data_IF_432642788471
#
_entry.id   IF_432642788471
#
_cell.length_a   1.000
_cell.length_b   1.000
_cell.length_c   1.000
_cell.angle_alpha   90.00
_cell.angle_beta   90.00
_cell.angle_gamma   90.00
#
_symmetry.space_group_name_H-M   'P 1'
#
loop_
_entity.id
_entity.type
_entity.pdbx_description
1 polymer ?
#
# COMPACT_ATOMS: atom_id res chain seq x y z
N UNK A 1 4.97 -3.86 5.54
CA UNK A 1 5.01 -3.87 7.01
C UNK A 1 3.28 -3.33 7.14
N UNK A 2 2.78 -3.76 8.16
CA UNK A 2 1.62 -2.83 8.80
C UNK A 2 1.54 -3.43 9.87
N UNK A 3 1.04 -2.29 10.70
CA UNK A 3 1.21 -1.79 12.12
C UNK A 3 2.13 -2.06 12.38
N UNK A 4 3.29 -1.10 12.02
CA UNK A 4 5.05 -1.19 13.03
C UNK A 4 4.44 -1.23 14.49
N UNK A 5 5.81 -1.68 14.51
CA UNK A 5 5.83 -1.27 15.87
C UNK A 5 7.52 -1.25 16.71
N UNK A 6 7.73 -1.33 17.74
CA UNK A 6 9.32 -1.27 18.47
C UNK A 6 10.02 -2.48 17.78
N UNK A 7 9.40 -3.85 17.80
CA UNK A 7 10.67 -4.64 17.32
C UNK A 7 10.94 -4.56 15.90
N UNK A 8 10.20 -3.87 14.95
CA UNK A 8 10.08 -4.11 13.32
C UNK A 8 11.55 -2.76 12.94
N UNK A 9 11.76 -2.08 14.13
CA UNK A 9 13.33 -1.14 14.31
C UNK A 9 14.43 -2.09 14.45
N UNK A 10 14.16 -3.02 14.98
CA UNK A 10 15.23 -3.78 15.15
C UNK A 10 15.90 -5.11 13.96
N UNK A 11 14.99 -4.83 13.21
CA UNK A 11 15.12 -5.42 11.94
C UNK A 11 15.78 -4.94 10.63
N UNK A 12 16.61 -5.74 10.09
CA UNK A 12 17.14 -5.36 8.27
C UNK A 12 16.33 -5.89 7.29
N UNK A 13 15.82 -5.15 6.14
CA UNK A 13 14.60 -5.51 5.58
C UNK A 13 15.12 -5.55 4.09
N UNK A 14 16.15 -6.50 3.23
CA UNK A 14 16.49 -6.54 2.31
C UNK A 14 15.51 -6.81 1.07
N UNK A 15 15.15 -6.75 -0.38
CA UNK A 15 14.64 -6.88 -1.47
C UNK A 15 15.60 -8.06 -2.13
N UNK A 16 14.71 -9.20 -2.12
CA UNK A 16 15.34 -10.18 -3.15
C UNK A 16 14.30 -10.20 -4.61
N UNK A 17 15.53 -10.11 -6.13
CA UNK A 17 14.67 -9.79 -6.82
C UNK A 17 15.18 -11.40 -7.68
N UNK A 18 14.75 -11.38 -8.63
CA UNK A 18 14.45 -12.96 -9.61
C UNK A 18 14.81 -12.10 -10.93
N UNK A 19 15.66 -12.07 -11.84
CA UNK A 19 15.52 -12.19 -13.27
C UNK A 19 14.38 -13.23 -14.31
N UNK A 20 13.73 -12.55 -14.73
CA UNK A 20 12.96 -13.74 -14.88
C UNK A 20 13.06 -14.58 -16.46
N UNK A 21 14.29 -14.01 -17.39
CA UNK A 21 14.57 -15.09 -18.40
C UNK A 21 16.17 -15.97 -18.10
N UNK A 22 17.21 -15.66 -17.22
CA UNK A 22 18.05 -16.33 -16.66
C UNK A 22 17.71 -17.57 -15.25
N UNK A 23 16.54 -16.84 -14.42
CA UNK A 23 16.41 -17.58 -12.65
C UNK A 23 17.36 -16.98 -11.80
N UNK A 24 18.83 -15.86 -12.12
CA UNK A 24 19.72 -15.18 -11.69
C UNK A 24 18.61 -14.61 -10.38
N UNK A 25 19.00 -14.72 -9.24
CA UNK A 25 18.69 -14.18 -7.93
C UNK A 25 19.71 -13.39 -7.33
N UNK A 26 19.18 -11.78 -6.92
CA UNK A 26 19.81 -11.19 -6.70
C UNK A 26 19.61 -10.07 -5.14
N UNK A 27 19.80 -10.15 -4.70
CA UNK A 27 19.46 -8.97 -2.93
C UNK A 27 20.43 -7.52 -3.34
N UNK A 28 19.04 -7.30 -2.37
CA UNK A 28 19.83 -5.53 -2.36
C UNK A 28 21.02 -5.14 -1.46
N UNK A 29 22.05 -4.72 -1.97
CA UNK A 29 23.50 -4.08 -1.67
C UNK A 29 22.73 -4.00 -0.50
N UNK A 30 21.96 -2.83 -0.29
CA UNK A 30 21.71 -2.22 1.04
C UNK A 30 20.59 -2.29 1.45
N UNK A 31 20.53 -3.22 3.08
CA UNK A 31 19.31 -3.51 3.74
C UNK A 31 19.03 -2.50 4.25
N UNK A 32 17.52 -1.82 4.03
CA UNK A 32 16.69 -1.02 4.81
C UNK A 32 16.11 -1.18 5.85
N UNK A 33 16.52 -0.45 6.99
CA UNK A 33 16.12 -0.09 8.14
C UNK A 33 14.70 0.72 8.10
N UNK A 34 13.52 0.40 9.77
CA UNK A 34 12.70 0.95 9.34
C UNK A 34 12.87 2.13 11.20
N UNK A 35 12.56 3.24 11.02
CA UNK A 35 12.76 3.94 12.22
C UNK A 35 11.81 4.15 12.60
N UNK A 36 11.14 3.84 13.83
CA UNK A 36 10.37 3.95 14.86
C UNK A 36 10.26 5.09 15.43
N UNK A 37 8.91 6.21 15.55
CA UNK A 37 9.08 7.29 15.82
C UNK A 37 7.46 7.25 17.13
N UNK A 38 7.64 7.51 18.38
CA UNK A 38 6.43 7.90 18.87
C UNK A 38 5.66 8.98 19.04
N UNK A 39 4.78 8.99 18.84
CA UNK A 39 3.54 9.81 18.74
C UNK A 39 3.92 11.09 19.83
N UNK A 40 4.30 12.18 20.03
CA UNK A 40 3.71 13.40 21.10
C UNK A 40 2.40 13.92 21.30
N UNK A 41 1.79 13.62 20.76
CA UNK A 41 0.24 13.88 20.34
C UNK A 41 -0.27 14.03 19.63
N UNK A 42 -1.71 13.88 18.59
CA UNK A 42 -2.34 14.15 17.88
C UNK A 42 -1.39 14.52 16.32
N UNK A 43 -0.96 14.05 15.33
CA UNK A 43 -0.72 14.32 14.00
C UNK A 43 -1.49 13.99 12.80
N UNK A 44 -1.97 14.62 12.36
CA UNK A 44 -2.84 15.01 11.31
C UNK A 44 -2.11 14.03 10.19
N UNK A 45 -3.36 12.91 9.30
CA UNK A 45 -2.73 12.30 8.68
C UNK A 45 -2.34 13.17 7.30
N UNK A 46 -0.71 12.40 6.77
CA UNK A 46 -0.65 12.82 5.56
C UNK A 46 -0.07 11.79 4.67
N UNK A 47 -0.61 11.91 3.66
CA UNK A 47 -0.91 11.23 2.55
C UNK A 47 0.62 10.78 2.08
N UNK A 48 1.59 10.01 2.17
CA UNK A 48 3.30 9.74 1.85
C UNK A 48 3.32 9.24 0.45
N UNK A 49 2.01 8.49 -0.11
CA UNK A 49 2.39 7.97 -1.22
C UNK A 49 2.17 9.22 -2.63
N UNK A 50 2.31 9.00 -3.91
CA UNK A 50 1.83 10.10 -4.95
C UNK A 50 0.35 10.16 -4.94
N UNK A 51 0.22 11.10 -4.94
CA UNK A 51 -1.46 11.44 -4.75
C UNK A 51 -2.45 11.54 -6.22
N UNK A 52 -1.83 11.17 -6.94
CA UNK A 52 -1.84 11.45 -8.80
C UNK A 52 -1.51 10.18 -9.59
N UNK A 53 -1.26 9.02 -8.73
CA UNK A 53 -1.01 7.67 -9.53
C UNK A 53 -1.86 7.03 -10.63
N UNK A 54 -1.42 7.16 -11.73
CA UNK A 54 -2.00 6.30 -12.75
C UNK A 54 -1.81 4.86 -12.44
N UNK A 55 -2.50 3.92 -12.81
CA UNK A 55 -2.01 2.02 -12.48
C UNK A 55 -3.01 1.57 -14.01
N UNK A 56 -2.26 0.74 -14.32
CA UNK A 56 -2.44 0.14 -16.17
C UNK A 56 -2.34 -0.62 -15.24
N UNK A 57 -3.52 -1.79 -15.62
CA UNK A 57 -3.52 -3.57 -15.35
C UNK A 57 -4.69 -4.20 -16.06
N UNK A 58 -3.74 -5.59 -16.87
CA UNK A 58 -4.20 -6.37 -18.03
C UNK A 58 -5.53 -6.65 -17.56
N UNK A 59 -6.47 -7.07 -18.04
CA UNK A 59 -7.72 -7.83 -17.60
C UNK A 59 -7.24 -8.85 -17.03
N UNK A 60 -8.07 -9.47 -16.31
CA UNK A 60 -7.55 -10.64 -15.08
C UNK A 60 -6.55 -10.62 -14.46
N UNK A 61 -5.59 -9.72 -14.35
CA UNK A 61 -4.92 -9.62 -13.40
C UNK A 61 -5.52 -8.78 -12.38
N UNK A 62 -4.36 -8.54 -11.10
CA UNK A 62 -4.97 -8.10 -9.77
C UNK A 62 -4.10 -7.05 -9.55
N UNK A 63 -4.63 -5.58 -9.36
CA UNK A 63 -4.28 -4.77 -9.39
C UNK A 63 -4.40 -4.20 -7.68
N UNK A 64 -3.22 -3.45 -7.11
CA UNK A 64 -3.48 -2.56 -5.56
C UNK A 64 -3.25 -1.30 -5.78
N UNK A 65 -4.10 -0.54 -5.68
CA UNK A 65 -3.88 1.05 -4.90
C UNK A 65 -3.81 1.70 -4.08
N UNK A 66 -2.58 2.16 -3.90
CA UNK A 66 -1.96 3.01 -2.36
C UNK A 66 -2.88 4.21 -2.12
N UNK A 67 -3.41 4.02 -0.82
CA UNK A 67 -3.47 5.49 -0.10
C UNK A 67 -3.12 5.61 1.30
N UNK A 68 -1.76 5.57 1.11
CA UNK A 68 -0.72 4.97 2.58
C UNK A 68 -0.91 6.95 3.41
N UNK A 69 -1.46 6.66 4.05
CA UNK A 69 -1.35 7.77 5.32
C UNK A 69 -0.27 7.88 6.16
N UNK A 70 0.53 8.34 7.07
CA UNK A 70 1.30 8.88 8.43
C UNK A 70 0.46 9.67 9.28
N UNK A 71 0.34 9.34 10.79
CA UNK A 71 -0.93 10.05 11.31
C UNK A 71 -0.91 9.25 12.56
N UNK A 72 -0.99 10.08 13.75
CA UNK A 72 -1.93 9.54 15.09
C UNK A 72 -3.14 10.35 15.87
N UNK A 73 -3.88 9.66 16.47
CA UNK A 73 -4.25 8.33 16.21
C UNK A 73 -4.04 7.95 14.61
N UNK A 74 -4.04 6.63 14.34
CA UNK A 74 -3.52 5.59 13.38
C UNK A 74 -5.50 5.55 12.38
N UNK A 75 -5.19 6.57 11.10
CA UNK A 75 -5.94 6.79 10.20
C UNK A 75 -6.96 5.50 9.87
N UNK A 76 -8.12 6.11 9.13
CA UNK A 76 -8.85 4.83 8.92
C UNK A 76 -9.24 5.53 7.43
N UNK A 77 -9.40 4.26 6.67
CA UNK A 77 -9.76 4.28 5.41
C UNK A 77 -10.43 4.15 4.68
N UNK A 78 -11.41 4.91 3.59
CA UNK A 78 -12.38 4.79 2.72
C UNK A 78 -11.89 5.18 0.98
N UNK A 79 -12.28 4.47 0.33
CA UNK A 79 -12.17 4.48 -0.83
C UNK A 79 -13.49 4.83 -1.76
N UNK A 80 -13.45 5.49 -2.77
CA UNK A 80 -14.66 6.27 -3.60
C UNK A 80 -14.03 6.05 -5.14
N UNK A 81 -15.21 5.84 -5.63
CA UNK A 81 -14.92 5.67 -7.07
C UNK A 81 -15.82 6.74 -7.76
N UNK A 82 -15.78 7.59 -8.61
CA UNK A 82 -15.88 8.74 -9.39
C UNK A 82 -16.24 8.23 -10.84
N UNK A 83 -17.70 8.36 -10.89
CA UNK A 83 -18.53 8.25 -12.23
C UNK A 83 -19.43 9.35 -12.42
N UNK A 84 -19.01 10.29 -13.53
CA UNK A 84 -19.91 10.84 -14.46
C UNK A 84 -19.96 12.08 -13.11
N UNK A 85 -18.82 12.59 -12.33
CA UNK A 85 -18.55 13.55 -11.60
C UNK A 85 -19.01 13.49 -9.75
N UNK A 86 -19.58 11.47 -9.71
CA UNK A 86 -20.54 11.28 -8.78
C UNK A 86 -19.73 10.51 -8.21
N UNK A 87 -19.43 10.94 -6.55
CA UNK A 87 -18.45 9.85 -5.72
C UNK A 87 -19.23 9.28 -4.83
N UNK A 88 -19.08 7.70 -5.56
CA UNK A 88 -19.79 6.53 -4.79
C UNK A 88 -18.76 5.44 -3.97
N UNK A 89 -19.16 5.57 -2.96
CA UNK A 89 -17.75 4.26 -1.85
C UNK A 89 -17.92 3.27 -2.42
N UNK A 90 -16.87 2.72 -2.65
CA UNK A 90 -16.43 1.71 -3.32
C UNK A 90 -16.80 -0.18 -2.47
N UNK A 91 -17.95 -0.88 -2.90
CA UNK A 91 -18.08 -1.71 -1.94
C UNK A 91 -17.27 -2.86 -1.69
N UNK A 92 -16.82 -2.85 -0.73
CA UNK A 92 -15.78 -4.20 -0.26
C UNK A 92 -16.95 -5.86 -0.27
N UNK A 93 -15.74 -6.47 -0.96
CA UNK A 93 -16.16 -8.03 -1.01
C UNK A 93 -15.14 -9.05 -1.51
N UNK A 94 -15.03 -10.35 -2.22
CA UNK A 94 -14.18 -11.04 -2.59
C UNK A 94 -13.59 -10.25 -3.43
N UNK A 95 -14.05 -9.71 -4.41
CA UNK A 95 -13.19 -9.07 -5.78
C UNK A 95 -12.35 -7.63 -5.34
N UNK A 96 -12.75 -7.06 -4.15
CA UNK A 96 -12.44 -6.16 -3.81
C UNK A 96 -12.27 -5.58 -2.07
N UNK A 97 -11.17 -5.88 -1.67
CA UNK A 97 -10.96 -5.60 -0.20
C UNK A 97 -9.61 -4.72 0.01
N UNK A 98 -9.95 -3.96 0.90
CA UNK A 98 -9.45 -3.25 1.50
C UNK A 98 -8.50 -3.58 2.52
N UNK A 99 -6.95 -3.67 1.96
CA UNK A 99 -5.90 -4.43 3.09
C UNK A 99 -5.10 -3.09 3.81
N UNK A 100 -4.43 -3.94 4.63
CA UNK A 100 -3.55 -3.11 5.84
C UNK A 100 -3.07 -1.69 5.29
N UNK A 101 -3.43 -0.46 5.59
CA UNK A 101 -2.42 0.95 5.49
C UNK A 101 -3.28 1.61 4.79
N UNK A 102 -4.36 1.07 4.18
CA UNK A 102 -5.45 1.91 3.31
C UNK A 102 -5.23 1.74 2.00
N UNK A 103 -4.66 0.26 1.28
CA UNK A 103 -4.19 -0.32 0.62
C UNK A 103 -5.83 -0.61 -0.35
N UNK A 104 -6.01 -0.75 -1.77
CA UNK A 104 -7.33 -1.53 -2.12
C UNK A 104 -6.86 -2.18 -3.36
N UNK A 105 -7.19 -3.53 -3.18
CA UNK A 105 -6.78 -4.15 -3.73
C UNK A 105 -8.14 -4.64 -4.46
N UNK A 106 -8.02 -4.39 -5.87
CA UNK A 106 -9.18 -5.36 -7.28
C UNK A 106 -8.42 -6.46 -8.11
N UNK A 107 -8.96 -8.03 -7.29
CA UNK A 107 -8.88 -8.94 -7.84
C UNK A 107 -9.52 -9.34 -9.55
N UNK A 108 -8.53 -9.56 -10.03
CA UNK A 108 -9.12 -10.27 -11.03
C UNK A 108 -9.87 -9.30 -12.28
N UNK A 109 -8.93 -7.99 -12.11
CA UNK A 109 -9.39 -6.57 -13.30
C UNK A 109 -10.65 -7.50 -14.49
N UNK A 110 -11.77 -6.30 -14.83
CA UNK A 110 -12.69 -6.40 -15.93
C UNK A 110 -12.86 -5.35 -16.53
N UNK A 111 -13.48 -5.67 -17.48
CA UNK A 111 -14.17 -4.20 -18.28
C UNK A 111 -15.26 -4.14 -17.46
#
# INVERSE_FOLDING_TARGET
>A
IYNAGPSDGYKSYACRTVHKLTGDVHASAYPGRIIITEPKGNVQPRITVEKHSRKIAKIGDDVTLPCVAQGYPVPTYRWFREEREQLSPVPLGDRVSLLAAGLLRISKVRL
#
